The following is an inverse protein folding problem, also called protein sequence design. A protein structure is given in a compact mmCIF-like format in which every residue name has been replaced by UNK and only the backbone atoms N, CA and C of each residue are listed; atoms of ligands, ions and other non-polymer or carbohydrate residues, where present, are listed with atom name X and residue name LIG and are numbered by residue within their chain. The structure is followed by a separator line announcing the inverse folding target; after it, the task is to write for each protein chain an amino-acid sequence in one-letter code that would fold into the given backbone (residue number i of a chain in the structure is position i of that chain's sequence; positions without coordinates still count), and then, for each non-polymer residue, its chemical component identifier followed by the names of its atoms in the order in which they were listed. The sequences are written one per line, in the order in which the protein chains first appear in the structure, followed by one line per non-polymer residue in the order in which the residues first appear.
data_IF_224564669780
#
_entry.id   IF_224564669780
#
_cell.length_a   1.000
_cell.length_b   1.000
_cell.length_c   1.000
_cell.angle_alpha   90.00
_cell.angle_beta   90.00
_cell.angle_gamma   90.00
#
_symmetry.space_group_name_H-M   'P 1'
#
loop_
_entity.id
_entity.type
_entity.pdbx_description
1 polymer ?
#
# COMPACT_ATOMS: atom_id res chain seq x y z
N UNK A 1 -16.57 17.39 6.12
CA UNK A 1 -16.72 16.58 5.02
C UNK A 1 -15.67 15.79 4.50
N UNK A 2 -15.62 14.82 4.69
CA UNK A 2 -13.94 13.87 4.31
C UNK A 2 -14.38 13.68 2.91
N UNK A 3 -13.13 14.63 2.46
CA UNK A 3 -13.20 14.36 0.89
C UNK A 3 -13.19 13.06 0.63
N UNK A 4 -13.29 12.48 -0.25
CA UNK A 4 -12.82 11.11 -1.08
C UNK A 4 -11.70 10.91 -1.30
N UNK A 5 -11.00 9.75 -0.63
CA UNK A 5 -9.29 9.58 -0.46
C UNK A 5 -8.84 9.50 -2.01
N UNK A 6 -9.66 9.40 -2.95
CA UNK A 6 -9.78 9.28 -4.31
C UNK A 6 -9.94 10.44 -5.23
N UNK A 7 -10.11 11.16 -5.05
CA UNK A 7 -10.96 12.80 -5.50
C UNK A 7 -9.68 13.59 -6.16
N UNK A 8 -8.26 12.95 -5.77
CA UNK A 8 -7.15 13.91 -6.07
C UNK A 8 -6.14 12.62 -5.92
N UNK A 9 -5.18 12.80 -7.18
CA UNK A 9 -3.98 11.55 -6.85
C UNK A 9 -3.23 11.51 -6.19
N UNK A 10 -3.32 13.21 -5.28
CA UNK A 10 -2.54 13.02 -4.14
C UNK A 10 -3.24 12.83 -2.72
N UNK A 11 -4.72 12.81 -2.81
CA UNK A 11 -5.60 12.51 -1.71
C UNK A 11 -5.57 10.99 -0.82
N UNK A 12 -4.87 10.16 -1.51
CA UNK A 12 -4.28 9.12 -0.83
C UNK A 12 -3.48 9.37 0.02
N UNK A 13 -2.35 10.06 -0.09
CA UNK A 13 -1.13 10.32 0.29
C UNK A 13 -1.32 10.82 2.20
N UNK A 14 -2.40 11.62 2.48
CA UNK A 14 -2.56 11.99 3.66
C UNK A 14 -3.32 10.93 4.64
N UNK A 15 -4.41 10.40 4.23
CA UNK A 15 -5.31 9.33 4.74
C UNK A 15 -4.93 7.95 4.72
N UNK A 16 -4.29 7.39 3.90
CA UNK A 16 -4.41 6.22 3.37
C UNK A 16 -3.05 5.33 4.00
N UNK A 17 -2.18 6.31 4.47
CA UNK A 17 -0.77 5.56 5.22
C UNK A 17 -0.59 6.02 6.46
N UNK A 18 0.32 5.13 7.53
CA UNK A 18 0.64 5.57 8.37
C UNK A 18 1.76 6.63 8.77
N UNK A 19 2.01 7.33 10.12
CA UNK A 19 2.87 7.77 9.78
C UNK A 19 4.86 7.42 10.13
N UNK A 20 4.61 5.94 10.02
CA UNK A 20 5.60 5.32 9.35
C UNK A 20 6.26 5.25 7.92
N UNK A 21 4.73 4.95 7.49
CA UNK A 21 5.18 4.70 5.91
C UNK A 21 5.06 6.01 5.02
N UNK A 22 4.85 7.17 5.42
CA UNK A 22 4.77 8.39 4.97
C UNK A 22 6.23 8.41 5.23
N UNK A 23 6.84 8.33 6.99
CA UNK A 23 8.54 8.77 6.95
C UNK A 23 9.29 7.88 6.00
N UNK A 24 9.45 6.59 5.65
CA UNK A 24 9.77 5.78 5.01
C UNK A 24 9.70 6.34 3.24
N UNK A 25 8.72 7.11 2.87
CA UNK A 25 8.22 6.79 1.96
C UNK A 25 9.25 8.12 1.17
N UNK A 26 8.75 9.63 2.30
CA UNK A 26 9.56 10.93 2.68
C UNK A 26 11.13 10.50 2.40
N UNK A 27 11.75 9.66 2.50
CA UNK A 27 13.19 9.38 3.39
C UNK A 27 13.66 9.31 1.57
N UNK A 28 13.01 8.76 0.82
CA UNK A 28 13.35 8.30 -0.63
C UNK A 28 13.48 9.46 -1.27
N UNK A 29 14.14 9.55 -2.76
CA UNK A 29 14.60 10.71 -3.52
C UNK A 29 13.08 10.74 -3.84
N UNK A 30 12.68 12.42 -4.63
CA UNK A 30 11.51 12.90 -5.10
C UNK A 30 10.68 12.25 -5.90
N UNK A 31 11.59 12.00 -7.04
CA UNK A 31 11.35 11.20 -8.17
C UNK A 31 10.64 9.62 -7.98
N UNK A 32 11.16 8.74 -6.83
CA UNK A 32 11.00 7.55 -6.65
C UNK A 32 9.64 7.77 -5.17
N UNK A 33 8.90 9.05 -4.73
CA UNK A 33 7.99 9.08 -4.07
C UNK A 33 6.51 8.66 -4.39
N UNK A 34 6.30 8.97 -5.53
CA UNK A 34 4.96 8.45 -6.40
C UNK A 34 4.98 7.20 -6.35
N UNK A 35 5.70 6.17 -7.08
CA UNK A 35 5.76 4.34 -7.21
C UNK A 35 6.15 3.85 -5.61
N UNK A 36 6.80 4.39 -4.62
CA UNK A 36 6.90 4.15 -3.19
C UNK A 36 5.52 4.17 -2.60
N UNK A 37 4.64 5.20 -2.89
CA UNK A 37 3.27 5.41 -2.63
C UNK A 37 2.49 4.36 -3.09
N UNK A 38 2.48 4.70 -4.45
CA UNK A 38 1.78 3.30 -5.19
C UNK A 38 2.14 1.90 -4.86
N UNK A 39 3.30 1.52 -4.39
CA UNK A 39 3.57 0.49 -3.57
C UNK A 39 3.01 -0.07 -2.41
N UNK A 40 3.22 1.22 -1.07
CA UNK A 40 2.59 1.05 -0.38
C UNK A 40 0.83 0.49 -0.11
N UNK A 41 0.17 1.47 -1.39
CA UNK A 41 -1.44 1.25 -1.79
C UNK A 41 -1.52 -0.26 -1.68
N UNK A 42 -0.71 -0.90 -2.65
CA UNK A 42 -1.17 -2.00 -3.79
C UNK A 42 -0.72 -3.36 -2.24
N UNK A 43 0.08 -3.41 -1.52
CA UNK A 43 0.56 -4.06 -0.42
C UNK A 43 -0.63 -4.09 0.17
N UNK A 44 -0.84 -2.77 1.15
CA UNK A 44 -2.39 -2.88 1.77
C UNK A 44 -3.15 -3.52 0.90
N UNK A 45 -3.65 -3.24 -0.20
CA UNK A 45 -4.87 -3.99 -0.86
C UNK A 45 -4.53 -6.09 -1.05
N UNK A 46 -3.28 -6.32 -1.14
CA UNK A 46 -3.02 -7.46 -1.08
C UNK A 46 -3.44 -8.23 -0.03
N UNK A 47 -3.03 -7.35 1.00
CA UNK A 47 -2.96 -8.13 2.48
C UNK A 47 -4.50 -7.86 3.06
N UNK A 48 -5.87 -7.05 2.52
CA UNK A 48 -6.39 -7.20 3.10
C UNK A 48 -7.59 -8.11 1.69
N UNK A 49 -7.40 -8.57 0.80
CA UNK A 49 -7.52 -9.67 0.15
C UNK A 49 -6.99 -11.01 0.45
N UNK A 50 -5.96 -10.89 0.67
CA UNK A 50 -5.42 -11.68 1.18
C UNK A 50 -6.26 -12.73 2.72
N UNK A 51 -6.61 -11.48 3.30
CA UNK A 51 -7.55 -12.32 4.83
C UNK A 51 -8.77 -11.86 4.45
N UNK A 52 -9.39 -11.82 3.39
CA UNK A 52 -11.10 -11.88 3.03
C UNK A 52 -11.72 -10.67 3.92
N UNK A 53 -11.55 -9.59 4.31
CA UNK A 53 -11.84 -8.75 4.55
C UNK A 53 -11.95 -7.52 3.87
N UNK A 54 -11.68 -7.50 3.13
CA UNK A 54 -11.20 -5.69 2.32
C UNK A 54 -11.00 -4.54 3.53
N UNK A 55 -10.62 -3.67 3.17
CA UNK A 55 -10.72 -2.13 4.18
C UNK A 55 -12.17 -2.23 5.05
N UNK A 56 -12.29 -3.07 6.20
CA UNK A 56 -13.00 -2.76 7.47
C UNK A 56 -12.81 -1.93 8.86
N UNK A 57 -12.04 -0.78 8.35
CA UNK A 57 -11.68 0.44 8.99
C UNK A 57 -10.29 0.87 8.04
N UNK A 58 -9.70 1.96 9.12
CA UNK A 58 -8.53 2.64 8.38
C UNK A 58 -7.68 2.29 7.66
N UNK A 59 -7.45 2.61 6.07
CA UNK A 59 -6.00 2.16 5.90
C UNK A 59 -4.85 2.02 6.32
N UNK A 60 -4.94 3.19 6.84
CA UNK A 60 -3.02 3.47 7.56
C UNK A 60 -3.04 2.43 8.77
N UNK A 61 -4.02 1.80 9.01
CA UNK A 61 -3.65 0.36 10.31
C UNK A 61 -3.29 -0.59 9.38
N UNK A 62 -3.48 -0.74 8.17
CA UNK A 62 -2.90 -2.22 7.47
C UNK A 62 -1.37 -1.82 7.21
N UNK A 63 -0.90 -3.25 7.99
CA UNK A 63 0.66 -2.86 7.98
C UNK A 63 1.63 -3.32 6.83
N UNK A 64 1.50 -2.09 5.92
CA UNK A 64 2.11 -2.42 4.35
C UNK A 64 3.66 -2.55 4.52
N UNK A 65 4.46 -2.39 5.33
CA UNK A 65 5.87 -2.29 5.79
C UNK A 65 6.00 -3.59 6.17
N UNK A 66 5.64 -4.49 6.66
CA UNK A 66 5.73 -5.52 7.91
C UNK A 66 4.56 -6.00 7.79
N UNK A 67 4.39 -7.45 7.10
CA UNK A 67 3.35 -8.30 6.91
C UNK A 67 3.11 -8.84 7.87
N UNK A 68 1.78 -9.25 8.69
CA UNK A 68 1.34 -10.21 9.74
C UNK A 68 2.22 -11.82 9.70
N UNK A 69 2.41 -12.53 11.14
CA UNK A 69 2.54 -13.49 10.55
C UNK A 69 2.09 -14.83 9.88
N UNK A 70 2.67 -15.09 9.54
CA UNK A 70 2.41 -16.46 8.28
C UNK A 70 1.39 -15.84 7.23
N UNK A 71 2.12 -14.71 6.95
CA UNK A 71 1.41 -13.89 5.33
C UNK A 71 2.73 -13.88 4.69
N UNK A 72 2.85 -14.69 3.34
CA UNK A 72 3.88 -13.68 2.64
C UNK A 72 3.64 -12.83 1.68
N UNK A 73 4.10 -11.50 1.70
CA UNK A 73 3.89 -10.54 0.54
C UNK A 73 5.32 -10.10 -0.14
N UNK A 74 5.03 -10.02 -1.84
CA UNK A 74 5.90 -10.34 -2.47
C UNK A 74 5.23 -8.77 -3.31
N UNK A 75 6.17 -7.88 -3.58
CA UNK A 75 5.71 -6.83 -4.98
C UNK A 75 6.09 -7.66 -6.45
N UNK A 76 5.53 -7.55 -7.34
CA UNK A 76 5.50 -7.75 -8.83
C UNK A 76 6.86 -7.08 -9.57
N UNK A 77 7.81 -8.06 -9.42
CA UNK A 77 9.21 -7.21 -9.93
C UNK A 77 8.99 -7.14 -11.26
N UNK A 78 8.31 -8.03 -12.47
CA UNK A 78 8.48 -7.83 -13.75
C UNK A 78 7.18 -8.33 -14.01
N UNK A 79 7.33 -8.16 -15.40
CA UNK A 79 6.19 -7.95 -17.09
C UNK A 79 4.90 -7.05 -16.49
N UNK A 80 5.01 -6.32 -15.89
CA UNK A 80 4.52 -4.97 -15.43
C UNK A 80 4.23 -3.75 -16.45
N UNK A 81 3.38 -2.90 -17.42
CA UNK A 81 4.10 -1.83 -18.06
C UNK A 81 4.65 -0.63 -16.84
N UNK A 82 5.68 0.25 -17.80
CA UNK A 82 6.29 1.42 -17.29
C UNK A 82 5.48 1.65 -16.16
N UNK A 83 5.86 2.45 -15.10
CA UNK A 83 4.77 3.20 -13.72
C UNK A 83 3.74 2.44 -13.41
N UNK A 84 3.56 1.07 -13.47
CA UNK A 84 2.52 0.18 -12.68
C UNK A 84 3.83 -0.08 -11.68
N UNK A 85 2.46 -0.26 -11.05
CA UNK A 85 3.24 -1.58 -9.42
C UNK A 85 2.20 -2.62 -8.87
N UNK A 86 2.67 -3.63 -8.14
CA UNK A 86 1.60 -4.50 -7.93
C UNK A 86 1.78 -5.10 -6.52
N UNK A 87 1.12 -6.12 -6.19
CA UNK A 87 1.47 -6.65 -5.01
C UNK A 87 0.55 -7.83 -4.85
N UNK A 88 1.31 -9.06 -4.69
CA UNK A 88 0.45 -10.22 -3.95
C UNK A 88 1.11 -10.54 -2.66
N UNK A 89 -0.14 -10.93 -1.82
CA UNK A 89 -0.19 -11.42 -0.72
C UNK A 89 -0.51 -13.06 -0.28
N UNK A 90 -0.10 -13.79 0.24
CA UNK A 90 -0.49 -15.26 0.50
C UNK A 90 -0.62 -15.41 1.77
N UNK A 91 -1.88 -16.22 2.32
CA UNK A 91 -1.54 -16.27 3.75
C UNK A 91 -2.36 -18.16 3.62
N UNK A 92 -1.37 -19.09 4.56
CA UNK A 92 -1.56 -20.53 4.62
C UNK A 92 -3.19 -20.25 5.54
N UNK A 93 -3.64 -21.17 4.88
CA UNK A 93 -4.97 -21.02 5.37
C UNK A 93 -4.92 -22.06 6.48
#
# INVERSE_FOLDING_TARGET
MDAPAFADPGALGEVGFSPAERGWAAALPRSERPAARARLWTRKEALVKAAGTGFTGDPADVAALHPPPGVVLLDVAAGLPDGIVGSVALRRA
#
